data_IF_607156103442
#
_entry.id   IF_607156103442
#
_cell.length_a   1.000
_cell.length_b   1.000
_cell.length_c   1.000
_cell.angle_alpha   90.00
_cell.angle_beta   90.00
_cell.angle_gamma   90.00
#
_symmetry.space_group_name_H-M   'P 1'
#
loop_
_entity.id
_entity.type
_entity.pdbx_description
1 polymer ?
#
# COMPACT_ATOMS: atom_id res chain seq x y z
N UNK A 1 -11.93 -4.35 9.98
CA UNK A 1 -11.51 -4.59 8.31
C UNK A 1 -9.54 -4.87 8.85
N UNK A 2 -9.69 -5.91 8.15
CA UNK A 2 -8.07 -6.03 7.82
C UNK A 2 -7.29 -5.48 6.96
N UNK A 3 -6.48 -4.28 6.81
CA UNK A 3 -5.44 -3.92 5.83
C UNK A 3 -4.46 -5.24 5.10
N UNK A 4 -4.28 -6.40 5.68
CA UNK A 4 -3.05 -7.34 4.83
C UNK A 4 -4.31 -8.40 5.12
N UNK A 5 -3.53 -9.79 4.83
CA UNK A 5 -3.89 -10.97 4.40
C UNK A 5 -2.85 -11.61 4.56
N UNK A 6 -2.49 -13.00 5.47
CA UNK A 6 -1.31 -13.11 5.85
C UNK A 6 -1.71 -14.93 5.23
N UNK A 7 -0.92 -15.59 4.76
CA UNK A 7 -0.87 -16.88 3.86
C UNK A 7 0.15 -17.68 4.45
N UNK A 8 -0.45 -19.07 5.11
CA UNK A 8 1.02 -19.25 5.83
C UNK A 8 1.68 -20.53 4.95
N UNK A 9 3.09 -20.27 4.60
CA UNK A 9 3.92 -21.36 4.65
C UNK A 9 4.42 -22.50 5.69
N UNK A 10 5.16 -23.20 5.27
CA UNK A 10 5.95 -24.07 6.02
C UNK A 10 7.42 -23.69 5.70
N UNK A 11 8.01 -23.09 5.12
CA UNK A 11 9.36 -22.80 5.44
C UNK A 11 9.61 -21.77 5.75
N UNK A 12 11.27 -21.27 6.39
CA UNK A 12 11.66 -19.94 6.97
C UNK A 12 11.10 -18.62 6.35
N UNK A 13 10.81 -18.62 4.52
CA UNK A 13 10.93 -17.54 4.12
C UNK A 13 9.80 -16.85 4.03
N UNK A 14 9.65 -15.55 4.55
CA UNK A 14 8.31 -14.98 4.40
C UNK A 14 8.43 -13.57 3.61
N UNK A 15 7.57 -13.70 2.65
CA UNK A 15 7.44 -12.48 1.22
C UNK A 15 5.84 -11.70 1.67
N UNK A 16 6.39 -10.42 1.84
CA UNK A 16 5.52 -9.38 2.04
C UNK A 16 5.69 -8.67 0.31
N UNK A 17 4.11 -8.55 0.29
CA UNK A 17 3.66 -7.90 -1.10
C UNK A 17 2.58 -6.69 -0.73
N UNK A 18 3.75 -5.79 -0.47
CA UNK A 18 2.59 -4.62 -0.05
C UNK A 18 2.00 -3.48 -0.98
N UNK A 19 1.92 -3.79 -2.20
CA UNK A 19 1.25 -2.87 -3.72
C UNK A 19 0.32 -3.65 -4.36
N UNK A 20 -0.16 -4.61 -3.92
CA UNK A 20 -0.91 -5.41 -4.66
C UNK A 20 -2.49 -4.88 -4.18
N UNK A 21 -2.39 -4.27 -3.19
CA UNK A 21 -3.83 -4.37 -2.67
C UNK A 21 -4.98 -3.52 -3.60
N UNK A 22 -6.30 -3.86 -3.63
CA UNK A 22 -6.77 -2.78 -4.63
C UNK A 22 -8.00 -2.04 -3.76
N UNK A 23 -8.07 -2.75 -2.71
CA UNK A 23 -9.50 -1.99 -1.84
C UNK A 23 -9.30 -0.42 -1.42
N UNK A 24 -10.50 -0.17 -1.60
CA UNK A 24 -10.34 1.90 -1.26
C UNK A 24 -11.77 2.11 -0.70
N UNK A 25 -11.99 2.41 0.41
CA UNK A 25 -13.15 2.62 0.70
C UNK A 25 -13.72 3.55 0.05
N UNK A 26 -15.39 3.58 0.04
CA UNK A 26 -15.81 4.78 -0.96
C UNK A 26 -15.68 5.96 -0.34
N UNK A 27 -15.93 5.56 0.86
CA UNK A 27 -15.37 7.48 1.73
C UNK A 27 -14.15 8.27 0.80
N UNK A 28 -13.33 7.59 0.94
CA UNK A 28 -11.87 7.39 0.46
C UNK A 28 -11.79 7.62 -0.74
N UNK A 29 -12.37 7.10 -1.58
CA UNK A 29 -12.57 6.97 -2.84
C UNK A 29 -12.90 8.47 -3.68
N UNK A 30 -13.88 8.33 -2.68
CA UNK A 30 -14.98 10.11 -3.04
C UNK A 30 -13.89 11.14 -2.92
N UNK A 31 -12.94 10.75 -2.86
CA UNK A 31 -12.05 12.28 -2.67
C UNK A 31 -10.95 12.05 -3.13
N UNK A 32 -10.59 10.93 -4.41
CA UNK A 32 -9.94 10.87 -5.33
C UNK A 32 -10.19 11.41 -6.21
N UNK A 33 -9.02 11.62 -7.56
CA UNK A 33 -9.39 12.02 -8.87
C UNK A 33 -9.71 10.71 -9.84
N UNK A 34 -10.29 11.21 -10.47
CA UNK A 34 -10.94 9.81 -11.54
C UNK A 34 -9.82 9.14 -12.23
N UNK A 35 -8.35 9.94 -12.19
CA UNK A 35 -7.02 8.90 -12.65
C UNK A 35 -6.88 7.91 -11.80
N UNK A 36 -6.76 8.54 -10.66
CA UNK A 36 -6.00 7.63 -9.01
C UNK A 36 -6.67 6.95 -8.48
N UNK A 37 -8.25 6.94 -8.95
CA UNK A 37 -9.20 5.89 -8.59
C UNK A 37 -9.21 4.70 -9.81
N UNK A 38 -7.90 4.01 -11.16
CA UNK A 38 -7.59 3.66 -11.83
C UNK A 38 -6.30 2.66 -11.06
N UNK A 39 -6.04 3.09 -9.94
CA UNK A 39 -4.83 2.93 -8.89
C UNK A 39 -3.43 2.36 -9.84
N UNK A 40 -3.05 3.18 -10.65
CA UNK A 40 -2.16 3.15 -11.57
C UNK A 40 -0.69 3.01 -11.22
N UNK A 41 -0.63 2.73 -10.02
CA UNK A 41 0.97 2.56 -9.23
C UNK A 41 0.43 1.03 -8.71
N UNK A 42 -0.83 0.50 -8.45
CA UNK A 42 -0.58 -1.03 -7.99
C UNK A 42 0.28 -1.80 -8.32
N UNK A 43 0.94 -2.93 -7.95
CA UNK A 43 1.41 -3.89 -8.53
C UNK A 43 0.91 -4.76 -8.91
N UNK A 44 0.38 -4.90 -10.54
CA UNK A 44 -0.54 -5.43 -11.07
C UNK A 44 -0.21 -7.13 -11.04
N UNK A 45 -0.59 -8.31 -11.32
CA UNK A 45 0.43 -9.07 -11.99
C UNK A 45 1.08 -9.96 -11.35
N UNK A 46 0.23 -10.19 -9.88
CA UNK A 46 1.64 -10.69 -8.81
C UNK A 46 1.20 -12.59 -8.25
N UNK A 47 0.79 -13.07 -9.50
CA UNK A 47 -0.20 -14.23 -9.89
C UNK A 47 1.22 -15.15 -9.65
N UNK A 48 2.15 -14.62 -10.24
CA UNK A 48 3.13 -15.36 -10.26
C UNK A 48 4.15 -15.83 -9.27
N UNK A 49 4.08 -14.63 -8.48
CA UNK A 49 5.24 -15.05 -7.20
C UNK A 49 4.41 -15.30 -5.99
N UNK A 50 2.80 -15.16 -6.19
CA UNK A 50 1.94 -16.37 -5.19
C UNK A 50 2.19 -17.70 -5.66
N UNK A 51 2.67 -18.25 -7.09
CA UNK A 51 2.44 -19.98 -7.56
C UNK A 51 4.17 -19.97 -6.74
N UNK A 52 5.45 -19.04 -6.94
CA UNK A 52 6.68 -19.36 -6.77
C UNK A 52 6.57 -19.55 -4.96
N UNK A 53 6.09 -18.39 -4.41
CA UNK A 53 5.68 -18.24 -2.84
C UNK A 53 5.11 -20.06 -2.21
N UNK A 54 3.93 -20.39 -3.10
CA UNK A 54 3.55 -22.01 -2.59
C UNK A 54 4.46 -23.13 -3.18
N UNK A 55 5.67 -22.81 -4.36
CA UNK A 55 6.45 -23.80 -4.49
C UNK A 55 7.42 -24.28 -3.25
N UNK A 56 7.86 -22.78 -2.70
CA UNK A 56 8.88 -22.67 -2.01
C UNK A 56 8.47 -22.78 -0.42
N UNK A 57 7.73 -22.79 -0.03
CA UNK A 57 6.90 -23.14 1.02
C UNK A 57 6.58 -21.77 1.71
N UNK A 58 6.85 -20.89 1.48
CA UNK A 58 6.79 -19.13 1.77
C UNK A 58 5.81 -18.58 2.44
N UNK A 59 5.72 -18.39 3.80
CA UNK A 59 4.73 -17.25 4.06
C UNK A 59 4.20 -15.96 3.20
N UNK A 60 3.63 -15.71 3.00
CA UNK A 60 2.79 -14.23 2.81
C UNK A 60 2.07 -13.41 3.34
N UNK A 61 2.52 -12.07 3.40
CA UNK A 61 1.78 -10.91 3.72
C UNK A 61 1.24 -10.25 2.66
N UNK A 62 0.19 -10.05 2.32
CA UNK A 62 -0.50 -9.13 1.21
C UNK A 62 -0.92 -8.12 1.73
N UNK A 63 -1.21 -7.65 1.10
CA UNK A 63 -1.93 -5.71 1.32
C UNK A 63 -3.36 -5.90 0.90
N UNK A 64 -4.19 -5.61 1.13
CA UNK A 64 -5.87 -5.67 0.40
C UNK A 64 -6.09 -4.65 0.46
N UNK A 65 -5.31 -3.24 0.51
CA UNK A 65 -5.85 -1.99 0.32
C UNK A 65 -5.16 -1.58 -0.68
N UNK A 66 -5.48 0.00 -1.02
CA UNK A 66 -4.39 0.21 -2.17
C UNK A 66 -3.15 1.26 -1.79
N UNK A 67 -2.29 0.86 -2.13
CA UNK A 67 -1.21 1.92 -1.63
C UNK A 67 -1.44 3.27 -1.69
N UNK A 68 -2.59 4.05 -2.30
CA UNK A 68 -3.11 5.32 -1.91
C UNK A 68 -3.73 5.49 -0.64
N UNK A 69 -4.48 4.55 -0.25
CA UNK A 69 -5.58 4.40 1.20
C UNK A 69 -3.86 4.86 2.21
N UNK A 70 -3.41 3.73 2.22
CA UNK A 70 -1.92 3.52 3.15
C UNK A 70 -0.82 2.65 2.68
N UNK A 71 0.61 2.98 2.31
CA UNK A 71 1.70 2.74 1.99
C UNK A 71 2.32 2.13 3.10
N UNK A 72 2.18 0.77 2.79
CA UNK A 72 2.57 -0.68 4.07
C UNK A 72 3.87 -0.65 4.14
N UNK A 73 4.66 -0.10 2.77
CA UNK A 73 6.42 -0.08 3.14
C UNK A 73 6.74 1.62 3.19
N UNK A 74 6.29 2.16 3.43
CA UNK A 74 6.32 3.57 4.35
C UNK A 74 6.38 3.81 6.02
N UNK A 75 7.73 4.66 6.11
CA UNK A 75 8.36 4.55 7.54
C UNK A 75 6.69 5.52 8.50
N UNK A 76 6.03 5.20 9.15
CA UNK A 76 5.02 6.56 10.12
C UNK A 76 5.32 7.63 10.31
N UNK A 77 6.89 7.46 10.27
CA UNK A 77 7.49 9.15 10.83
C UNK A 77 8.29 9.90 9.76
N UNK A 78 7.41 8.96 8.48
CA UNK A 78 7.86 9.49 7.39
C UNK A 78 9.45 9.73 6.53
N UNK A 79 10.22 8.95 7.80
CA UNK A 79 11.76 8.64 6.83
C UNK A 79 11.82 8.65 5.98
N UNK A 80 12.56 8.86 5.05
CA UNK A 80 12.81 8.53 3.34
C UNK A 80 13.75 7.15 3.91
N UNK A 81 13.49 6.56 3.14
CA UNK A 81 14.09 4.96 2.75
C UNK A 81 15.65 4.85 2.12
N UNK A 82 15.83 5.81 1.74
CA UNK A 82 17.18 6.39 1.46
C UNK A 82 17.45 8.13 1.38
N UNK A 83 18.40 8.20 1.73
CA UNK A 83 19.08 9.84 1.84
C UNK A 83 18.94 10.24 0.24
N UNK A 84 18.34 11.33 0.11
CA UNK A 84 18.41 12.41 -1.02
C UNK A 84 17.29 11.67 -2.25
N UNK A 85 16.70 10.62 -1.52
CA UNK A 85 15.39 9.69 -2.70
C UNK A 85 14.61 10.61 -2.73
N UNK A 86 13.70 10.86 -3.98
CA UNK A 86 12.71 10.70 -3.71
C UNK A 86 11.73 9.81 -3.25
N UNK A 87 10.71 10.37 -2.11
CA UNK A 87 10.13 9.58 -1.16
C UNK A 87 8.65 10.10 -1.28
N UNK A 88 8.08 8.85 -1.37
CA UNK A 88 6.38 9.06 -1.30
C UNK A 88 5.72 8.89 0.42
N UNK A 89 4.62 10.01 0.86
CA UNK A 89 4.51 9.61 1.78
C UNK A 89 3.75 8.33 2.10
N UNK A 90 3.59 8.31 3.62
CA UNK A 90 2.84 6.85 4.33
C UNK A 90 1.32 7.33 3.35
N UNK A 91 0.49 8.21 3.45
CA UNK A 91 -0.69 8.29 2.23
C UNK A 91 0.00 8.98 1.05
N UNK A 92 0.32 8.62 -0.10
CA UNK A 92 0.61 9.85 -1.19
C UNK A 92 -0.26 10.88 -1.20
N UNK A 93 0.50 11.64 -1.62
CA UNK A 93 -0.55 13.05 -2.48
C UNK A 93 -0.60 13.01 -4.04
N UNK A 94 0.92 12.30 -4.39
CA UNK A 94 0.37 11.96 -6.24
C UNK A 94 0.98 10.91 -6.75
N UNK A 95 0.92 10.46 -7.79
CA UNK A 95 0.54 9.12 -8.63
C UNK A 95 2.72 9.13 -9.17
N UNK A 96 3.03 8.05 -9.20
CA UNK A 96 4.54 7.77 -10.08
C UNK A 96 4.52 8.87 -11.06
N UNK A 97 3.31 9.21 -11.84
CA UNK A 97 3.18 10.36 -13.11
C UNK A 97 3.10 11.43 -12.62
N UNK A 98 3.50 11.40 -11.41
CA UNK A 98 3.15 13.33 -10.46
C UNK A 98 2.21 13.65 -11.21
N UNK A 99 0.93 12.89 -10.93
CA UNK A 99 -0.74 14.05 -10.91
C UNK A 99 -0.83 13.60 -9.76
N UNK A 100 -1.78 14.17 -9.28
CA UNK A 100 -2.71 14.45 -8.44
C UNK A 100 -3.53 12.97 -7.64
N UNK A 101 -3.45 12.86 -6.57
CA UNK A 101 -4.29 11.65 -6.03
C UNK A 101 -5.59 11.81 -5.67
N UNK A 102 -5.64 12.84 -4.79
CA UNK A 102 -6.78 13.20 -4.23
C UNK A 102 -7.30 14.64 -4.86
N UNK A 103 -8.48 15.08 -4.69
CA UNK A 103 -9.30 16.13 -5.49
C UNK A 103 -9.12 17.28 -4.63
N UNK A 104 -8.44 18.51 -5.30
CA UNK A 104 -8.58 19.72 -4.31
C UNK A 104 -9.10 20.06 -2.98
N UNK A 105 -8.22 19.95 -2.16
CA UNK A 105 -8.73 19.87 -0.31
C UNK A 105 -9.44 18.79 0.20
N UNK A 106 -9.18 18.18 -0.33
CA UNK A 106 -9.34 16.05 -0.07
C UNK A 106 -9.02 15.22 0.17
N UNK A 107 -7.31 15.82 0.30
CA UNK A 107 -6.47 15.14 0.55
C UNK A 107 -7.33 14.68 2.32
N UNK A 108 -6.60 12.73 2.64
CA UNK A 108 -6.83 12.73 3.77
C UNK A 108 -6.15 13.21 5.20
N UNK A 109 -6.67 13.55 6.14
CA UNK A 109 -5.68 14.52 7.26
C UNK A 109 -5.56 13.03 8.17
N UNK A 110 -4.32 12.78 8.07
CA UNK A 110 -3.31 11.67 8.87
C UNK A 110 -3.30 11.96 10.16
N UNK A 111 -4.52 10.95 11.34
CA UNK A 111 -4.02 11.34 12.76
C UNK A 111 -2.63 11.19 13.41
N UNK A 112 -1.70 12.05 13.81
CA UNK A 112 -0.17 12.31 13.82
C UNK A 112 -0.42 10.90 15.43
N UNK A 113 1.05 9.73 14.55
CA UNK A 113 0.67 9.09 15.86
C UNK A 113 0.88 7.82 15.27
N UNK A 114 1.72 6.55 16.27
CA UNK A 114 1.42 5.50 15.93
C UNK A 114 0.14 4.67 15.75
N UNK A 115 -0.91 5.00 16.15
CA UNK A 115 -1.70 3.95 16.46
C UNK A 115 -2.76 4.20 14.75
N UNK A 116 -1.95 4.94 13.72
CA UNK A 116 -2.88 5.19 12.55
C UNK A 116 -2.20 4.09 11.46
N UNK A 117 -1.11 3.28 11.56
CA UNK A 117 -0.42 2.14 10.99
C UNK A 117 -0.02 1.41 12.13
N UNK A 118 -0.30 1.21 13.05
CA UNK A 118 -0.35 -0.26 14.49
C UNK A 118 -0.91 -1.17 13.90
N UNK A 119 -0.48 -2.07 13.86
CA UNK A 119 -1.30 -3.40 13.14
C UNK A 119 -2.16 -4.29 14.51
N UNK A 120 -2.72 -4.50 13.96
CA UNK A 120 -4.19 -5.18 14.15
C UNK A 120 -3.63 -6.74 13.93
#
# INVERSE_FOLDING_TARGET
>A
MSLWRLIRGDSPLVIDVPHAGTDVPGVIASRMTAEARTLPDTDWHVEKLYAFAREVGATLLVATHSRYVVDLNRDPGGVALYAGADNTELVPTRTFANTPIWREGRAPTMPLGPCAVSSP
#
